data_IF_193974291818
#
_entry.id   IF_193974291818
#
_cell.length_a   1.000
_cell.length_b   1.000
_cell.length_c   1.000
_cell.angle_alpha   90.00
_cell.angle_beta   90.00
_cell.angle_gamma   90.00
#
_symmetry.space_group_name_H-M   'P 1'
#
loop_
_entity.id
_entity.type
_entity.pdbx_description
1 polymer ?
#
# COMPACT_ATOMS: atom_id res chain seq x y z
N UNK A 1 25.22 26.83 5.33
CA UNK A 1 24.40 26.16 4.22
C UNK A 1 23.63 24.11 4.40
N UNK A 2 24.21 23.85 5.55
CA UNK A 2 23.67 22.44 5.80
C UNK A 2 22.01 22.34 6.16
N UNK A 3 21.10 23.36 6.23
CA UNK A 3 19.70 22.97 6.62
C UNK A 3 18.63 22.46 5.76
N UNK A 4 19.39 23.16 4.32
CA UNK A 4 18.33 23.11 2.97
C UNK A 4 17.52 21.56 2.85
N UNK A 5 18.90 20.59 2.63
CA UNK A 5 18.21 19.34 2.64
C UNK A 5 17.25 18.51 3.75
N UNK A 6 16.92 18.97 4.96
CA UNK A 6 16.21 18.67 5.92
C UNK A 6 14.82 19.59 5.64
N UNK A 7 14.80 20.54 4.97
CA UNK A 7 13.94 21.26 5.13
C UNK A 7 13.37 21.32 4.18
N UNK A 8 13.72 20.53 2.93
CA UNK A 8 12.70 20.61 1.62
C UNK A 8 11.47 19.23 1.98
N UNK A 9 11.69 18.57 2.46
CA UNK A 9 10.37 17.69 2.24
C UNK A 9 9.35 18.04 3.85
N UNK A 10 9.77 19.25 4.38
CA UNK A 10 8.90 20.08 5.84
C UNK A 10 8.01 20.94 4.99
N UNK A 11 8.97 21.61 3.84
CA UNK A 11 8.52 22.64 2.92
C UNK A 11 6.98 21.70 1.94
N UNK A 12 7.76 20.83 1.24
CA UNK A 12 6.92 20.28 0.31
C UNK A 12 5.32 19.30 0.96
N UNK A 13 5.76 19.27 2.31
CA UNK A 13 4.90 18.79 2.77
C UNK A 13 3.90 19.93 3.10
N UNK A 14 4.26 21.03 4.04
CA UNK A 14 3.62 21.91 3.95
C UNK A 14 2.50 22.61 2.52
N UNK A 15 3.41 22.72 1.51
CA UNK A 15 2.36 23.31 0.32
C UNK A 15 2.00 22.28 -0.23
N UNK A 16 1.98 21.18 -0.22
CA UNK A 16 0.61 19.83 -0.35
C UNK A 16 -0.27 20.80 0.58
N UNK A 17 -0.39 20.31 2.00
CA UNK A 17 -1.54 20.80 3.04
C UNK A 17 -2.21 21.88 2.56
N UNK A 18 -1.29 23.27 2.17
CA UNK A 18 -1.87 24.42 1.50
C UNK A 18 -2.83 23.98 0.53
N UNK A 19 -2.44 23.44 0.00
CA UNK A 19 -3.00 22.91 -1.91
C UNK A 19 -4.22 21.96 -1.37
N UNK A 20 -4.31 21.05 -0.13
CA UNK A 20 -5.43 19.77 0.19
C UNK A 20 -6.69 21.05 0.65
N UNK A 21 -5.91 22.22 1.48
CA UNK A 21 -6.91 22.51 1.67
C UNK A 21 -8.44 23.77 1.10
N UNK A 22 -7.57 23.92 -0.35
CA UNK A 22 -8.11 24.60 -1.77
C UNK A 22 -9.49 23.71 -2.14
N UNK A 23 -9.20 22.26 -1.64
CA UNK A 23 -10.15 21.44 -1.88
C UNK A 23 -11.49 21.22 -0.94
N UNK A 24 -11.03 22.51 0.31
CA UNK A 24 -12.50 22.42 1.14
C UNK A 24 -13.66 23.01 1.31
N UNK A 25 -14.68 22.18 1.08
CA UNK A 25 -15.98 23.34 1.59
C UNK A 25 -16.07 23.75 2.88
N UNK A 26 -17.03 24.70 3.19
CA UNK A 26 -17.56 25.11 3.92
C UNK A 26 -18.06 24.52 4.93
N UNK A 27 -19.03 23.22 4.73
CA UNK A 27 -19.50 22.36 5.86
C UNK A 27 -18.50 21.79 6.33
N UNK A 28 -17.56 21.70 5.71
CA UNK A 28 -15.92 20.81 6.39
C UNK A 28 -15.58 19.64 5.50
N UNK A 29 -16.49 19.36 4.37
CA UNK A 29 -16.22 18.55 3.30
C UNK A 29 -15.33 18.73 2.20
N UNK A 30 -14.81 17.77 1.64
CA UNK A 30 -13.80 18.12 0.58
C UNK A 30 -14.02 17.49 -0.98
N UNK A 31 -14.17 17.98 -2.02
CA UNK A 31 -14.41 17.50 -3.25
C UNK A 31 -13.43 17.43 -4.21
N UNK A 32 -13.16 17.50 -5.58
CA UNK A 32 -12.64 16.99 -6.77
C UNK A 32 -11.74 18.28 -6.88
N UNK A 33 -12.92 19.60 -7.16
CA UNK A 33 -12.21 21.16 -7.42
C UNK A 33 -13.05 21.68 -6.46
N UNK A 34 -13.39 21.23 -5.17
CA UNK A 34 -13.56 22.66 -3.68
C UNK A 34 -15.02 23.16 -4.50
N UNK A 35 -14.89 24.41 -4.05
CA UNK A 35 -16.36 24.76 -3.79
C UNK A 35 -16.46 25.36 -5.45
N UNK A 36 -16.20 24.87 -6.21
CA UNK A 36 -16.68 24.69 -7.74
C UNK A 36 -17.64 23.55 -7.81
N UNK A 37 -17.65 22.46 -6.49
CA UNK A 37 -18.45 21.53 -6.99
C UNK A 37 -19.59 21.93 -5.97
N UNK A 38 -20.92 21.50 -6.21
CA UNK A 38 -22.12 21.53 -5.51
C UNK A 38 -21.98 20.79 -4.20
N UNK A 39 -21.17 20.26 -4.36
CA UNK A 39 -21.02 19.15 -2.47
C UNK A 39 -20.23 18.75 -2.89
N UNK A 40 -19.66 18.17 -1.21
CA UNK A 40 -18.73 17.54 -1.05
C UNK A 40 -18.58 15.93 -1.50
N UNK A 41 -17.38 15.11 -1.54
CA UNK A 41 -17.62 14.03 -1.49
C UNK A 41 -17.13 12.71 -0.53
N UNK A 42 -17.95 12.03 -0.05
CA UNK A 42 -18.28 10.90 1.01
C UNK A 42 -16.54 10.44 1.73
N UNK A 43 -16.54 9.50 0.33
CA UNK A 43 -15.14 8.97 -0.21
C UNK A 43 -13.98 9.89 0.02
N UNK A 44 -14.02 11.20 -0.48
CA UNK A 44 -12.93 11.93 -0.59
C UNK A 44 -12.49 12.41 0.95
N UNK A 45 -13.54 13.10 1.57
CA UNK A 45 -13.32 13.83 2.35
C UNK A 45 -12.98 12.61 4.09
N UNK A 46 -12.79 11.38 3.40
CA UNK A 46 -12.70 10.39 4.59
C UNK A 46 -11.00 10.09 4.54
N UNK A 47 -11.22 10.38 3.04
CA UNK A 47 -9.44 9.81 3.00
C UNK A 47 -8.52 11.31 3.43
N UNK A 48 -9.09 12.15 3.19
CA UNK A 48 -8.52 13.26 3.69
C UNK A 48 -8.08 13.55 5.21
N UNK A 49 -9.84 13.35 5.63
CA UNK A 49 -9.04 13.14 7.49
C UNK A 49 -8.43 12.15 7.70
N UNK A 50 -8.68 10.70 7.05
CA UNK A 50 -7.65 9.62 7.19
C UNK A 50 -6.32 10.22 7.29
N UNK A 51 -5.31 11.09 6.16
CA UNK A 51 -4.26 11.54 5.84
C UNK A 51 -3.98 12.57 6.52
N UNK A 52 -4.50 13.58 6.93
CA UNK A 52 -4.48 14.50 8.13
C UNK A 52 -4.50 13.80 9.59
N UNK A 53 -5.00 13.09 9.95
CA UNK A 53 -4.95 12.39 11.07
C UNK A 53 -3.46 11.78 10.77
N UNK A 54 -2.85 11.04 10.12
CA UNK A 54 -1.92 10.51 10.11
C UNK A 54 -0.44 11.36 10.21
N UNK A 55 -0.66 12.45 9.25
CA UNK A 55 0.34 13.58 9.04
C UNK A 55 0.63 14.46 10.47
N UNK A 56 -0.54 14.43 11.20
CA UNK A 56 -0.42 15.26 12.46
C UNK A 56 0.84 15.15 13.33
N UNK A 57 1.18 13.92 13.61
CA UNK A 57 2.49 12.77 14.02
C UNK A 57 3.74 13.87 13.47
N UNK A 58 3.77 14.19 12.54
CA UNK A 58 5.27 14.68 11.80
C UNK A 58 4.95 16.37 11.33
N UNK A 59 3.81 16.82 11.04
CA UNK A 59 3.43 18.37 10.81
C UNK A 59 2.40 18.86 11.46
N UNK A 60 2.06 20.07 11.68
CA UNK A 60 1.13 20.83 12.48
C UNK A 60 -0.01 20.71 11.45
N UNK A 61 -0.86 19.84 11.72
CA UNK A 61 -2.52 19.64 11.49
C UNK A 61 -3.39 20.34 12.16
N UNK A 62 -4.25 21.62 11.81
CA UNK A 62 -5.55 22.06 12.39
C UNK A 62 -6.47 21.28 12.89
N UNK A 63 -6.63 20.46 14.11
CA UNK A 63 -7.72 19.79 14.86
C UNK A 63 -8.92 20.23 14.10
N UNK A 64 -9.42 21.22 13.30
CA UNK A 64 -10.63 21.80 13.24
C UNK A 64 -10.34 21.30 12.19
N UNK A 65 -10.25 21.19 11.02
CA UNK A 65 -10.20 20.49 10.00
C UNK A 65 -10.64 18.71 10.04
N UNK A 66 -9.96 18.11 11.21
CA UNK A 66 -10.19 16.54 11.13
C UNK A 66 -11.77 16.46 11.61
N UNK A 67 -12.37 17.61 12.91
CA UNK A 67 -13.83 17.38 13.68
C UNK A 67 -14.18 17.62 13.00
N UNK A 68 -14.45 18.71 11.87
CA UNK A 68 -15.36 19.51 10.80
C UNK A 68 -15.95 17.86 9.54
N UNK A 69 -14.68 17.47 9.24
CA UNK A 69 -14.49 16.32 8.72
C UNK A 69 -15.69 15.39 8.80
N UNK A 70 -14.78 14.84 10.56
CA UNK A 70 -16.13 13.85 10.73
C UNK A 70 -17.41 13.93 11.20
N UNK A 71 -17.53 15.11 11.39
CA UNK A 71 -19.08 16.03 11.93
C UNK A 71 -19.71 16.01 11.05
N UNK A 72 -19.37 16.54 9.84
CA UNK A 72 -20.03 16.32 8.27
C UNK A 72 -20.36 14.55 7.77
N UNK A 73 -19.41 13.75 7.56
CA UNK A 73 -19.29 12.60 7.53
C UNK A 73 -20.43 11.77 8.31
N UNK A 74 -20.34 12.19 9.89
CA UNK A 74 -21.80 11.73 10.55
C UNK A 74 -22.99 12.52 9.79
N UNK A 75 -23.44 13.16 9.28
CA UNK A 75 -24.28 13.89 8.69
C UNK A 75 -24.92 13.11 7.56
N UNK A 76 -23.46 12.29 6.88
CA UNK A 76 -24.35 11.44 6.02
C UNK A 76 -24.25 9.96 6.45
N UNK A 77 -24.79 9.80 7.32
CA UNK A 77 -25.42 8.68 7.90
C UNK A 77 -26.14 8.54 7.62
N UNK A 78 -26.98 7.35 7.14
CA UNK A 78 -28.56 6.21 6.94
C UNK A 78 -28.97 6.24 8.05
N UNK A 79 -30.28 5.95 8.39
CA UNK A 79 -30.94 5.82 9.80
C UNK A 79 -30.50 3.88 9.49
N UNK A 80 -29.80 2.87 8.94
CA UNK A 80 -29.48 1.96 9.07
C UNK A 80 -27.98 1.71 9.72
N UNK A 81 -27.58 3.04 9.39
CA UNK A 81 -26.06 2.70 10.23
C UNK A 81 -25.01 2.97 9.13
N UNK A 82 -25.27 2.33 7.56
CA UNK A 82 -24.40 2.63 6.99
C UNK A 82 -24.14 4.64 6.01
N UNK A 83 -23.12 4.93 5.77
CA UNK A 83 -22.78 6.20 5.26
C UNK A 83 -23.56 6.51 3.08
N UNK A 84 -23.96 7.36 3.19
CA UNK A 84 -24.51 7.49 1.70
C UNK A 84 -23.37 7.95 0.96
N UNK A 85 -23.55 7.53 0.01
CA UNK A 85 -22.40 7.97 -1.26
C UNK A 85 -22.77 9.25 -2.36
N UNK A 86 -22.14 10.13 -1.32
CA UNK A 86 -22.87 11.89 -1.59
C UNK A 86 -21.48 12.66 -2.76
N UNK A 87 -22.00 13.21 -3.36
CA UNK A 87 -20.73 14.13 -4.48
C UNK A 87 -20.40 13.42 -5.77
N UNK A 88 -19.89 13.96 -6.51
CA UNK A 88 -19.09 13.55 -7.74
C UNK A 88 -17.58 12.77 -7.39
N UNK A 89 -16.91 11.97 -7.79
CA UNK A 89 -15.39 12.34 -7.75
C UNK A 89 -15.30 12.38 -9.55
N UNK A 90 -14.59 12.63 -9.55
CA UNK A 90 -13.83 12.72 -11.12
C UNK A 90 -13.22 11.79 -11.48
N UNK A 91 -12.54 11.13 -11.06
CA UNK A 91 -11.70 10.04 -11.20
C UNK A 91 -12.43 8.58 -9.89
N UNK A 92 -13.04 7.49 -10.74
CA UNK A 92 -13.53 6.69 -10.01
C UNK A 92 -12.52 5.54 -9.56
N UNK A 93 -11.18 5.26 -10.61
CA UNK A 93 -10.02 4.78 -10.12
C UNK A 93 -9.43 4.84 -8.76
N UNK A 94 -9.71 6.38 -8.20
CA UNK A 94 -8.91 6.63 -6.98
C UNK A 94 -9.82 5.88 -5.97
N UNK A 95 -11.18 5.25 -5.76
CA UNK A 95 -11.35 5.15 -4.59
C UNK A 95 -10.72 3.48 -4.95
N UNK A 96 -10.65 2.77 -5.65
CA UNK A 96 -9.79 1.40 -5.84
C UNK A 96 -11.14 0.36 -5.57
N UNK A 97 -11.30 -0.73 -4.93
CA UNK A 97 -12.22 -1.65 -4.77
C UNK A 97 -13.57 -0.86 -4.61
N UNK A 98 -13.66 0.56 -3.83
CA UNK A 98 -14.56 1.18 -2.76
C UNK A 98 -15.82 1.49 -3.76
N UNK A 99 -16.64 0.75 -3.70
CA UNK A 99 -17.72 0.77 -5.35
C UNK A 99 -19.20 0.79 -4.95
N UNK A 100 -19.07 0.24 -3.64
CA UNK A 100 -21.00 0.34 -2.91
C UNK A 100 -20.88 1.02 -1.52
N UNK A 101 -21.91 0.93 -0.76
CA UNK A 101 -22.47 1.90 0.19
C UNK A 101 -21.88 1.13 1.72
N UNK A 102 -21.61 -0.20 1.34
CA UNK A 102 -20.88 -1.68 2.11
C UNK A 102 -19.26 -1.16 2.39
N UNK A 103 -18.81 -0.81 1.49
CA UNK A 103 -17.38 -0.88 1.43
C UNK A 103 -17.17 0.71 1.85
N UNK A 104 -17.91 1.52 1.06
CA UNK A 104 -17.37 2.99 1.60
C UNK A 104 -17.93 3.06 2.91
N UNK A 105 -19.04 2.14 3.45
CA UNK A 105 -19.25 2.56 5.20
C UNK A 105 -18.00 1.70 5.97
N UNK A 106 -17.20 0.84 5.45
CA UNK A 106 -16.19 -0.23 5.84
C UNK A 106 -15.14 0.82 6.11
N UNK A 107 -14.62 1.84 4.63
CA UNK A 107 -13.43 2.27 4.61
C UNK A 107 -13.66 3.17 5.26
N UNK A 108 -14.71 4.46 5.76
CA UNK A 108 -14.55 5.38 6.41
C UNK A 108 -14.93 4.92 8.18
N UNK A 109 -15.52 3.61 7.95
CA UNK A 109 -15.47 3.31 9.58
C UNK A 109 -13.34 2.87 10.06
N UNK A 110 -12.77 2.26 8.98
CA UNK A 110 -11.95 1.74 9.95
C UNK A 110 -11.24 3.35 9.26
N UNK A 111 -11.23 4.25 9.05
CA UNK A 111 -10.32 5.70 9.11
C UNK A 111 -10.98 6.44 10.37
N UNK A 112 -12.03 6.18 10.71
CA UNK A 112 -12.34 6.52 12.24
C UNK A 112 -11.59 5.74 12.79
N UNK A 113 -11.68 4.62 12.97
CA UNK A 113 -10.62 3.85 14.10
C UNK A 113 -9.19 3.92 14.04
N UNK A 114 -8.79 4.01 12.65
CA UNK A 114 -7.37 4.82 12.82
C UNK A 114 -6.95 5.94 13.38
N UNK A 115 -7.75 6.94 13.56
CA UNK A 115 -7.69 8.16 13.93
C UNK A 115 -7.65 7.80 15.70
N UNK A 116 -8.32 6.66 16.16
CA UNK A 116 -8.39 6.34 17.60
C UNK A 116 -10.08 6.71 18.26
N UNK A 117 -10.63 6.77 17.02
CA UNK A 117 -12.05 7.15 17.49
C UNK A 117 -12.36 5.71 18.10
N UNK A 118 -12.71 5.44 18.81
CA UNK A 118 -13.58 4.29 19.96
C UNK A 118 -14.27 3.82 19.37
N UNK A 119 -14.78 2.80 19.19
CA UNK A 119 -16.29 1.76 19.10
C UNK A 119 -17.28 2.32 19.50
N UNK A 120 -16.91 2.48 20.78
CA UNK A 120 -18.22 3.19 21.73
C UNK A 120 -18.85 4.48 21.02
N UNK A 121 -18.04 5.12 20.14
CA UNK A 121 -18.95 6.53 19.34
C UNK A 121 -19.85 6.33 18.77
N UNK A 122 -21.02 7.12 18.67
CA UNK A 122 -22.32 6.89 18.36
C UNK A 122 -22.22 6.58 16.72
N UNK A 123 -21.44 7.57 16.39
CA UNK A 123 -20.68 7.31 14.56
C UNK A 123 -20.61 6.26 13.98
N UNK A 124 -19.57 5.31 15.27
CA UNK A 124 -18.73 4.33 14.75
C UNK A 124 -19.48 2.81 15.49
N UNK A 125 -20.03 2.94 16.10
CA UNK A 125 -20.98 2.33 16.39
C UNK A 125 -21.98 1.54 15.57
N UNK A 126 -22.90 3.13 15.17
CA UNK A 126 -24.14 2.51 13.93
C UNK A 126 -23.46 1.90 12.62
N UNK A 127 -22.33 3.30 12.00
CA UNK A 127 -21.62 1.97 11.24
C UNK A 127 -21.02 0.49 11.24
N UNK A 128 -20.59 -0.34 12.23
CA UNK A 128 -20.04 -1.28 12.90
C UNK A 128 -21.69 -2.24 12.80
N UNK A 129 -22.89 -1.64 13.37
CA UNK A 129 -23.89 -2.60 13.23
C UNK A 129 -24.12 -2.52 11.74
N UNK A 130 -24.62 -1.94 11.07
CA UNK A 130 -24.69 -1.76 9.69
C UNK A 130 -24.02 -3.03 9.41
N UNK A 131 -22.05 -3.15 9.71
CA UNK A 131 -21.63 -3.55 8.69
C UNK A 131 -21.70 -4.69 8.98
N UNK A 132 -21.95 -5.49 10.32
CA UNK A 132 -22.24 -6.42 10.72
C UNK A 132 -23.12 -6.99 10.09
N UNK A 133 -24.52 -6.41 9.76
CA UNK A 133 -25.66 -7.12 9.59
C UNK A 133 -25.55 -7.13 7.77
N UNK A 134 -24.62 -6.57 7.01
CA UNK A 134 -24.27 -6.50 6.14
C UNK A 134 -22.91 -7.75 5.58
N UNK A 135 -22.40 -8.58 6.81
CA UNK A 135 -21.39 -9.05 6.75
C UNK A 135 -21.92 -10.98 6.48
N UNK A 136 -23.14 -10.89 6.68
CA UNK A 136 -23.96 -12.42 6.72
C UNK A 136 -23.61 -13.23 5.11
N UNK A 137 -23.41 -12.08 4.30
CA UNK A 137 -24.44 -12.32 2.78
C UNK A 137 -22.98 -12.25 2.19
N UNK A 138 -21.59 -11.90 2.26
CA UNK A 138 -20.72 -11.42 1.39
C UNK A 138 -19.71 -12.82 0.67
N UNK A 139 -19.92 -12.61 -0.98
CA UNK A 139 -19.27 -13.50 -1.81
C UNK A 139 -18.17 -12.98 -1.98
N UNK A 140 -17.93 -11.33 -1.93
CA UNK A 140 -17.19 -10.62 -2.64
C UNK A 140 -15.81 -10.76 -1.90
N UNK A 141 -14.96 -11.19 -1.88
CA UNK A 141 -13.02 -11.32 -1.54
C UNK A 141 -12.96 -9.97 -0.89
N UNK A 142 -12.96 -8.62 -1.77
CA UNK A 142 -12.39 -7.90 -1.45
C UNK A 142 -13.29 -7.32 -0.26
N UNK A 143 -14.41 -7.31 -0.17
CA UNK A 143 -15.25 -6.67 0.95
C UNK A 143 -15.09 -7.52 2.35
N UNK A 144 -14.95 -8.60 2.18
CA UNK A 144 -14.09 -9.22 3.43
C UNK A 144 -12.66 -9.24 3.67
N UNK A 145 -11.97 -8.59 2.94
CA UNK A 145 -11.04 -8.26 3.63
C UNK A 145 -10.97 -6.61 3.87
N UNK A 146 -11.49 -6.21 3.49
CA UNK A 146 -11.78 -4.81 3.91
C UNK A 146 -12.34 -4.36 5.14
N UNK A 147 -13.50 -5.43 5.44
CA UNK A 147 -13.86 -5.77 6.51
C UNK A 147 -13.38 -6.62 7.74
N UNK A 148 -12.40 -7.67 7.37
CA UNK A 148 -11.25 -7.90 8.46
C UNK A 148 -10.35 -7.02 8.75
N UNK A 149 -10.22 -6.22 8.03
CA UNK A 149 -9.26 -5.09 8.74
C UNK A 149 -10.25 -4.21 9.45
N UNK A 150 -11.84 -3.39 8.90
CA UNK A 150 -12.40 -2.63 9.95
C UNK A 150 -12.88 -3.95 11.30
N UNK A 151 -13.15 -4.85 11.01
CA UNK A 151 -13.17 -5.21 12.65
C UNK A 151 -11.98 -5.78 13.15
N UNK A 152 -10.89 -5.93 12.78
CA UNK A 152 -9.86 -5.95 13.50
C UNK A 152 -9.50 -4.60 13.99
N UNK A 153 -9.61 -3.39 13.46
CA UNK A 153 -9.34 -1.99 14.33
C UNK A 153 -10.13 -1.93 15.30
N UNK A 154 -11.71 -2.46 15.19
CA UNK A 154 -13.01 -2.12 16.35
C UNK A 154 -12.69 -3.06 17.32
N UNK A 155 -11.98 -4.34 17.53
CA UNK A 155 -11.15 -4.92 18.66
C UNK A 155 -12.50 -5.91 18.64
N UNK A 156 -13.08 -6.72 17.38
CA UNK A 156 -14.16 -7.54 17.74
C UNK A 156 -13.27 -8.62 16.70
N UNK A 157 -12.83 -9.83 17.92
CA UNK A 157 -12.11 -10.36 17.60
C UNK A 157 -12.68 -11.89 16.95
N UNK A 158 -14.12 -11.95 17.29
CA UNK A 158 -14.93 -12.93 16.88
C UNK A 158 -14.83 -12.57 14.95
N UNK A 159 -15.49 -12.13 14.98
CA UNK A 159 -15.80 -11.15 13.32
C UNK A 159 -14.57 -11.35 12.44
N UNK A 160 -13.51 -10.29 13.29
CA UNK A 160 -11.64 -10.96 12.81
C UNK A 160 -11.32 -12.02 12.64
N UNK A 161 -11.81 -13.42 13.59
CA UNK A 161 -11.00 -14.41 13.38
C UNK A 161 -11.85 -14.84 12.16
N UNK A 162 -13.71 -15.36 11.94
CA UNK A 162 -14.34 -15.73 11.31
C UNK A 162 -13.94 -14.80 9.75
N UNK A 163 -14.29 -13.63 9.60
CA UNK A 163 -13.62 -13.25 7.68
C UNK A 163 -12.25 -13.32 7.92
N UNK A 164 -10.95 -13.78 8.39
CA UNK A 164 -9.98 -13.91 8.10
C UNK A 164 -9.90 -15.56 8.06
N UNK A 165 -10.69 -16.66 8.40
CA UNK A 165 -10.54 -17.76 8.30
C UNK A 165 -11.56 -18.04 7.00
N UNK A 166 -12.25 -17.41 6.54
CA UNK A 166 -12.83 -17.09 4.98
C UNK A 166 -12.07 -16.85 3.96
N UNK A 167 -11.37 -15.97 4.37
CA UNK A 167 -9.89 -15.38 3.42
C UNK A 167 -9.38 -16.65 3.25
N UNK A 168 -8.58 -17.25 3.87
CA UNK A 168 -7.50 -17.96 4.00
C UNK A 168 -8.24 -19.36 2.76
N UNK A 169 -9.18 -19.58 3.47
CA UNK A 169 -9.68 -20.45 1.94
C UNK A 169 -9.85 -20.27 0.29
N UNK A 170 -10.02 -18.76 0.53
CA UNK A 170 -10.01 -18.49 -0.67
C UNK A 170 -8.68 -17.91 -1.17
N UNK A 171 -7.61 -17.48 -0.48
CA UNK A 171 -5.91 -17.89 -0.62
C UNK A 171 -5.63 -18.16 -2.28
N UNK A 172 -5.20 -17.78 -2.66
CA UNK A 172 -4.50 -17.57 -4.37
C UNK A 172 -2.70 -17.94 -3.23
N UNK A 173 -1.83 -18.92 -3.84
CA UNK A 173 -0.56 -19.43 -3.93
C UNK A 173 -0.02 -19.51 -4.73
N UNK A 174 1.07 -18.70 -5.18
CA UNK A 174 2.17 -18.79 -6.13
C UNK A 174 3.88 -18.90 -5.86
N UNK A 175 4.16 -20.04 -5.62
CA UNK A 175 5.39 -20.27 -4.84
C UNK A 175 5.31 -19.78 -3.27
N UNK A 176 6.32 -19.11 -3.09
CA UNK A 176 5.63 -18.54 -1.78
C UNK A 176 4.99 -17.85 -1.18
N UNK A 177 4.82 -16.79 -2.49
CA UNK A 177 3.35 -15.93 -2.50
C UNK A 177 2.26 -16.17 -2.05
N UNK A 178 1.23 -15.21 -1.59
CA UNK A 178 -0.09 -15.22 -1.35
C UNK A 178 -0.61 -14.55 -1.39
N UNK A 179 -2.05 -14.95 -1.98
CA UNK A 179 -2.59 -13.27 -2.62
C UNK A 179 -4.34 -13.73 -2.24
N UNK A 180 -5.52 -12.19 -2.93
CA UNK A 180 -6.45 -12.55 -3.16
C UNK A 180 -6.85 -11.78 -4.65
N UNK A 181 -7.49 -12.19 -5.12
CA UNK A 181 -8.17 -12.20 -6.42
C UNK A 181 -10.12 -11.91 -5.76
N UNK A 182 -10.50 -11.02 -7.02
CA UNK A 182 -11.83 -11.33 -6.92
C UNK A 182 -12.64 -12.41 -7.95
N UNK A 183 -13.43 -12.65 -7.73
CA UNK A 183 -14.21 -13.83 -8.35
C UNK A 183 -14.27 -13.28 -9.45
N UNK A 184 -14.22 -14.29 -10.28
CA UNK A 184 -13.83 -14.39 -12.29
C UNK A 184 -13.27 -13.91 -12.84
N UNK A 185 -11.75 -13.22 -11.68
CA UNK A 185 -10.75 -12.59 -12.75
C UNK A 185 -10.14 -13.55 -13.22
N UNK A 186 -9.74 -13.74 -14.40
CA UNK A 186 -8.78 -14.67 -15.11
C UNK A 186 -7.89 -14.24 -15.17
N UNK A 187 -7.31 -12.82 -15.47
CA UNK A 187 -6.18 -12.18 -15.39
C UNK A 187 -6.23 -10.97 -14.25
N UNK A 188 -5.80 -10.85 -13.20
CA UNK A 188 -5.22 -10.00 -12.47
C UNK A 188 -4.91 -8.35 -12.82
N UNK A 189 -6.43 -7.70 -12.69
CA UNK A 189 -5.51 -6.00 -13.54
C UNK A 189 -4.58 -5.53 -12.15
N UNK A 190 -4.20 -6.34 -11.04
CA UNK A 190 -2.84 -6.10 -10.41
C UNK A 190 -3.62 -4.80 -9.15
N UNK A 191 -4.19 -3.48 -9.56
CA UNK A 191 -4.89 -2.70 -8.54
C UNK A 191 -5.48 -3.41 -7.30
N UNK A 192 -6.80 -4.02 -8.15
CA UNK A 192 -7.66 -4.63 -6.63
C UNK A 192 -7.06 -5.35 -5.88
N UNK A 193 -6.20 -6.98 -6.78
CA UNK A 193 -5.67 -7.74 -6.39
C UNK A 193 -4.89 -7.29 -4.85
N UNK A 194 -3.48 -5.70 -5.00
CA UNK A 194 -2.98 -5.32 -4.09
C UNK A 194 -3.70 -5.22 -3.05
N UNK A 195 -4.67 -4.19 -3.41
CA UNK A 195 -5.33 -3.41 -2.56
C UNK A 195 -6.31 -4.59 -1.50
N UNK A 196 -7.10 -5.40 -2.33
CA UNK A 196 -7.35 -6.23 -1.52
C UNK A 196 -6.43 -7.57 -0.64
N UNK A 197 -5.11 -8.00 -1.36
CA UNK A 197 -4.03 -8.52 -0.30
C UNK A 197 -3.49 -7.38 0.92
N UNK A 198 -3.54 -6.42 1.07
CA UNK A 198 -2.82 -5.01 1.48
C UNK A 198 -3.82 -5.16 2.63
N UNK A 199 -4.97 -5.03 2.31
CA UNK A 199 -6.06 -5.13 3.97
C UNK A 199 -6.05 -6.47 4.76
N UNK A 200 -5.58 -7.82 3.78
CA UNK A 200 -5.93 -8.89 4.72
C UNK A 200 -4.71 -8.77 5.26
N UNK A 201 -3.62 -8.30 5.06
CA UNK A 201 -2.06 -7.99 5.94
C UNK A 201 -2.24 -6.77 6.88
N UNK A 202 -2.96 -5.86 6.55
CA UNK A 202 -3.17 -5.25 7.76
C UNK A 202 -3.98 -5.59 8.97
N UNK A 203 -4.80 -6.56 8.46
CA UNK A 203 -5.83 -7.51 9.69
C UNK A 203 -5.35 -8.18 10.28
N UNK A 204 -4.26 -8.57 9.50
CA UNK A 204 -3.19 -9.81 10.72
C UNK A 204 -2.28 -9.17 11.40
N UNK A 205 -1.67 -7.64 11.61
CA UNK A 205 -0.68 -7.03 11.86
C UNK A 205 -1.63 -6.20 12.94
N UNK A 206 -2.75 -5.74 12.71
CA UNK A 206 -3.10 -4.68 13.43
C UNK A 206 -4.17 -5.02 14.97
N UNK A 207 -4.38 -6.45 15.03
CA UNK A 207 -4.74 -6.68 15.99
C UNK A 207 -3.93 -8.10 17.03
N UNK A 208 -4.49 -8.45 17.65
CA UNK A 208 -3.73 -8.93 19.01
C UNK A 208 -3.43 -10.94 17.77
N UNK A 209 -2.35 -11.26 18.58
CA UNK A 209 -1.60 -12.57 17.77
C UNK A 209 -3.01 -13.75 17.51
N UNK A 210 -3.48 -14.03 15.75
CA UNK A 210 -3.86 -15.25 15.57
C UNK A 210 -2.97 -16.47 15.53
N UNK A 211 -3.81 -17.88 16.18
CA UNK A 211 -3.21 -18.68 15.33
C UNK A 211 -3.13 -19.37 14.40
N UNK A 212 -2.20 -19.72 13.58
CA UNK A 212 -2.02 -20.23 12.60
C UNK A 212 -1.83 -18.89 11.73
N UNK A 213 -1.94 -17.69 12.07
CA UNK A 213 -1.55 -16.46 11.01
C UNK A 213 -0.70 -15.38 11.34
N UNK A 214 0.44 -16.04 12.00
CA UNK A 214 2.12 -15.15 12.72
C UNK A 214 2.28 -14.19 11.63
N UNK A 215 3.67 -14.46 11.85
CA UNK A 215 4.25 -13.06 11.00
C UNK A 215 4.55 -14.13 9.53
N UNK A 216 5.28 -15.39 9.62
CA UNK A 216 5.72 -16.19 8.39
C UNK A 216 4.14 -16.33 7.81
N UNK A 217 3.25 -16.55 8.36
CA UNK A 217 1.77 -16.17 7.32
C UNK A 217 1.60 -14.66 6.65
N UNK A 218 2.00 -13.69 7.27
CA UNK A 218 2.19 -12.75 6.41
C UNK A 218 3.28 -12.23 5.67
N UNK A 219 4.79 -12.93 5.77
CA UNK A 219 5.59 -12.84 4.90
C UNK A 219 5.50 -13.40 3.31
N UNK A 220 4.39 -14.24 3.11
CA UNK A 220 3.88 -14.47 2.49
C UNK A 220 3.15 -13.70 1.38
N UNK A 221 2.34 -12.83 2.10
CA UNK A 221 1.54 -11.65 1.21
C UNK A 221 2.70 -10.61 0.87
N UNK A 222 3.69 -10.37 1.49
CA UNK A 222 4.53 -9.52 1.81
C UNK A 222 5.28 -9.67 0.39
N UNK A 223 5.92 -10.91 0.50
CA UNK A 223 6.37 -11.32 -0.45
C UNK A 223 5.54 -11.24 -2.03
N UNK A 224 4.17 -11.73 -2.17
CA UNK A 224 3.46 -11.16 -3.29
C UNK A 224 3.21 -10.12 -3.65
N UNK A 225 3.19 -8.83 -2.66
CA UNK A 225 2.88 -7.38 -2.72
C UNK A 225 4.10 -7.41 -3.31
N UNK A 226 5.41 -7.44 -2.46
CA UNK A 226 6.71 -6.53 -3.33
C UNK A 226 7.25 -6.90 -4.71
N UNK A 227 6.41 -8.27 -5.03
CA UNK A 227 6.65 -8.50 -6.82
C UNK A 227 5.82 -7.27 -7.25
N UNK A 228 4.72 -6.73 -6.66
CA UNK A 228 3.42 -6.13 -7.93
C UNK A 228 4.06 -4.67 -7.46
N UNK A 229 5.09 -4.30 -6.90
CA UNK A 229 5.41 -3.02 -6.76
C UNK A 229 6.16 -2.42 -8.06
N UNK A 230 6.01 -1.33 -9.32
CA UNK A 230 6.77 -0.88 -9.83
C UNK A 230 7.97 -0.33 -10.06
N UNK A 231 8.93 -0.03 -10.39
CA UNK A 231 10.56 0.08 -10.49
C UNK A 231 10.60 1.50 -9.75
N UNK A 232 9.35 2.50 -9.90
CA UNK A 232 9.25 4.30 -9.25
C UNK A 232 8.85 3.86 -7.51
N UNK A 233 8.39 2.74 -6.97
CA UNK A 233 8.38 2.24 -5.50
C UNK A 233 6.93 2.53 -5.48
N UNK A 234 6.07 2.62 -6.17
CA UNK A 234 4.79 2.27 -6.27
C UNK A 234 3.77 1.45 -7.34
N UNK A 235 2.51 1.28 -7.06
CA UNK A 235 1.40 0.27 -7.26
C UNK A 235 1.15 1.13 -8.33
N UNK A 236 -0.58 0.10 -9.05
CA UNK A 236 -0.91 0.61 -10.32
C UNK A 236 -1.84 1.58 -10.21
N UNK A 237 -2.72 2.36 -8.92
CA UNK A 237 -3.43 3.33 -8.73
C UNK A 237 -2.75 4.24 -7.49
N UNK A 238 -3.47 4.91 -7.53
CA UNK A 238 -3.17 6.13 -5.50
C UNK A 238 -3.50 4.51 -4.77
N UNK A 239 -5.02 4.57 -4.56
CA UNK A 239 -5.44 3.62 -3.57
C UNK A 239 -4.75 2.18 -3.16
N UNK A 240 -4.39 1.33 -4.23
CA UNK A 240 -3.59 0.23 -3.76
C UNK A 240 -2.59 0.34 -3.07
N UNK A 241 -1.70 1.70 -4.16
CA UNK A 241 -0.43 1.82 -3.03
C UNK A 241 -0.53 2.66 -1.92
N UNK A 242 -1.65 3.36 -1.90
CA UNK A 242 -1.59 3.69 -0.27
C UNK A 242 -1.91 2.62 0.66
N UNK A 243 -2.58 1.77 0.66
CA UNK A 243 -2.88 0.58 1.23
C UNK A 243 -1.91 -0.53 1.19
N UNK A 244 -1.36 -0.45 0.43
CA UNK A 244 0.26 -1.77 0.53
C UNK A 244 1.41 -1.23 1.10
N UNK A 245 1.68 0.40 0.57
CA UNK A 245 2.60 0.57 1.62
C UNK A 245 2.28 0.51 3.16
N UNK A 246 1.45 1.22 3.56
CA UNK A 246 0.66 0.77 4.99
C UNK A 246 0.90 -0.29 5.31
N UNK A 247 0.64 -1.54 5.04
CA UNK A 247 0.61 -2.76 5.06
C UNK A 247 2.14 -3.09 5.12
N UNK A 248 2.49 -3.39 4.53
CA UNK A 248 4.44 -3.11 4.28
C UNK A 248 5.18 -2.48 5.25
N UNK A 249 4.64 -1.04 5.32
CA UNK A 249 5.29 -0.51 6.71
C UNK A 249 5.14 -1.74 8.25
N UNK A 250 3.71 -1.42 8.27
CA UNK A 250 3.65 -2.63 9.50
C UNK A 250 4.46 -3.75 9.95
N UNK A 251 3.90 -4.50 8.94
CA UNK A 251 4.99 -5.73 8.65
C UNK A 251 6.54 -5.57 8.90
N UNK A 252 7.32 -4.30 8.31
CA UNK A 252 8.45 -4.17 8.54
C UNK A 252 8.66 -3.62 10.09
N UNK A 253 7.58 -2.77 10.80
CA UNK A 253 7.80 -2.56 12.21
C UNK A 253 7.69 -3.87 13.35
N UNK A 254 6.93 -4.66 12.59
CA UNK A 254 6.65 -6.10 13.36
C UNK A 254 7.62 -6.90 13.19
N UNK A 255 8.34 -7.08 12.24
CA UNK A 255 9.80 -7.58 12.03
C UNK A 255 10.99 -6.79 11.45
N UNK A 256 10.79 -6.01 12.87
CA UNK A 256 11.96 -4.92 13.08
C UNK A 256 13.38 -5.49 14.00
N UNK A 257 14.04 -5.76 13.67
CA UNK A 257 15.49 -5.78 14.67
C UNK A 257 16.52 -4.98 14.68
N UNK A 258 16.70 -4.49 15.91
CA UNK A 258 17.62 -3.33 15.66
C UNK A 258 19.15 -4.31 15.56
N UNK A 259 19.53 -5.43 16.16
CA UNK A 259 20.74 -5.93 15.65
C UNK A 259 20.86 -6.83 14.41
N UNK A 260 20.26 -6.63 13.38
CA UNK A 260 19.83 -7.39 12.03
C UNK A 260 21.32 -7.08 11.78
N UNK A 261 22.07 -8.22 11.18
CA UNK A 261 22.75 -7.87 10.07
C UNK A 261 22.54 -9.20 9.29
N UNK A 262 22.53 -9.36 7.95
CA UNK A 262 22.45 -10.22 7.08
C UNK A 262 23.39 -9.59 5.43
N UNK A 263 24.07 -10.66 5.41
CA UNK A 263 24.80 -10.82 4.37
C UNK A 263 24.52 -11.64 3.45
N UNK A 264 24.01 -11.15 1.63
CA UNK A 264 23.63 -11.56 1.13
C UNK A 264 24.58 -11.71 -0.40
N UNK A 265 24.72 -13.52 -0.92
CA UNK A 265 25.91 -13.53 -2.00
C UNK A 265 25.34 -14.48 -2.94
N UNK A 266 25.24 -13.58 -3.84
CA UNK A 266 24.99 -14.22 -5.08
C UNK A 266 25.72 -14.33 -5.95
N UNK A 267 25.90 -15.72 -6.85
CA UNK A 267 26.97 -16.37 -7.16
C UNK A 267 25.76 -16.27 -9.08
N UNK A 268 27.18 -15.83 -9.62
CA UNK A 268 26.91 -16.02 -11.23
C UNK A 268 26.79 -17.40 -11.53
N UNK A 269 26.52 -17.93 -13.27
CA UNK A 269 27.11 -19.17 -13.66
C UNK A 269 28.11 -19.22 -14.33
N UNK A 270 29.20 -17.89 -14.55
CA UNK A 270 30.56 -17.78 -14.34
C UNK A 270 31.28 -17.99 -12.88
N UNK A 271 30.53 -17.98 -12.36
CA UNK A 271 30.96 -18.02 -10.40
C UNK A 271 31.77 -17.05 -9.84
N UNK A 272 31.08 -15.58 -10.40
CA UNK A 272 31.65 -14.24 -10.50
C UNK A 272 30.83 -14.38 -9.23
N UNK A 273 31.13 -13.64 -7.97
CA UNK A 273 30.14 -13.38 -6.53
C UNK A 273 29.99 -12.24 -6.69
N UNK A 274 28.94 -11.68 -6.28
CA UNK A 274 28.56 -10.43 -6.20
C UNK A 274 28.24 -10.48 -4.01
N UNK A 275 28.70 -9.70 -3.41
CA UNK A 275 28.20 -9.64 -2.09
C UNK A 275 27.37 -8.34 -1.32
N UNK A 276 26.27 -7.92 -0.46
CA UNK A 276 25.52 -7.39 -0.29
C UNK A 276 25.62 -7.53 0.85
N UNK A 277 25.26 -6.17 1.74
CA UNK A 277 25.58 -6.76 3.24
C UNK A 277 24.41 -5.19 3.84
N UNK A 278 23.72 -5.89 4.80
CA UNK A 278 22.55 -5.00 5.52
C UNK A 278 22.76 -4.81 6.89
N UNK A 279 22.69 -3.83 7.25
CA UNK A 279 22.95 -3.74 8.71
C UNK A 279 22.39 -2.07 9.13
N UNK A 280 22.34 -2.00 10.50
CA UNK A 280 21.65 -1.16 11.36
C UNK A 280 21.76 0.44 10.55
N UNK A 281 22.99 0.77 9.74
CA UNK A 281 23.06 1.73 9.21
C UNK A 281 23.26 1.91 7.75
N UNK A 282 23.02 1.00 6.83
CA UNK A 282 22.94 0.87 5.75
C UNK A 282 21.49 0.43 5.49
N UNK A 283 20.78 -0.48 6.30
CA UNK A 283 18.93 -0.55 6.25
C UNK A 283 18.36 0.35 5.09
N UNK A 284 18.54 1.57 5.30
CA UNK A 284 18.12 2.32 4.21
C UNK A 284 18.36 2.76 3.47
N UNK A 285 19.45 2.59 2.74
CA UNK A 285 20.34 2.65 1.57
C UNK A 285 20.03 1.16 0.41
N UNK A 286 19.28 1.94 -0.78
CA UNK A 286 18.96 1.42 -1.90
C UNK A 286 20.66 0.72 -1.95
N UNK A 287 20.79 -0.83 -2.43
CA UNK A 287 22.09 -1.16 -2.90
C UNK A 287 21.62 -2.07 -3.80
N UNK A 288 22.26 -1.88 -5.51
CA UNK A 288 22.32 -2.56 -6.94
C UNK A 288 23.81 -3.04 -7.56
N UNK A 289 24.25 -4.00 -8.46
CA UNK A 289 24.56 -4.50 -8.73
C UNK A 289 23.97 -4.64 -10.73
N UNK A 290 25.02 -4.17 -11.73
CA UNK A 290 25.04 -5.07 -12.79
C UNK A 290 25.62 -6.05 -12.66
N UNK A 291 24.49 -7.22 -12.92
CA UNK A 291 25.01 -8.29 -13.57
C UNK A 291 25.70 -8.44 -14.85
N UNK A 292 26.61 -9.34 -14.85
CA UNK A 292 27.65 -9.28 -16.61
C UNK A 292 26.84 -10.31 -17.36
N UNK A 293 25.89 -11.30 -17.06
CA UNK A 293 25.54 -12.50 -17.74
C UNK A 293 23.74 -12.33 -17.49
N UNK A 294 23.31 -11.72 -18.85
CA UNK A 294 21.94 -11.54 -18.78
C UNK A 294 21.11 -12.62 -18.21
N UNK A 295 21.71 -13.91 -18.75
CA UNK A 295 20.96 -15.32 -18.45
C UNK A 295 22.04 -16.23 -17.97
N UNK A 296 20.89 -17.28 -16.98
CA UNK A 296 21.80 -18.88 -16.39
C UNK A 296 21.38 -18.57 -15.11
N UNK A 297 21.47 -19.57 -14.51
CA UNK A 297 20.76 -20.03 -13.00
C UNK A 297 22.19 -19.01 -12.11
N UNK A 298 21.39 -18.32 -11.05
CA UNK A 298 22.21 -17.65 -10.04
C UNK A 298 22.08 -18.17 -8.64
N UNK A 299 22.79 -18.35 -7.64
CA UNK A 299 22.99 -18.75 -7.02
C UNK A 299 22.79 -17.85 -5.45
N UNK A 300 22.04 -17.44 -4.95
CA UNK A 300 21.53 -16.58 -3.58
C UNK A 300 21.60 -17.62 -2.59
N UNK A 301 22.60 -17.04 -1.43
CA UNK A 301 22.95 -17.82 0.09
C UNK A 301 23.11 -16.01 0.84
N UNK A 302 21.88 -16.38 1.66
CA UNK A 302 21.79 -15.20 3.10
C UNK A 302 22.37 -15.72 4.11
N UNK A 303 23.14 -15.34 5.11
CA UNK A 303 23.81 -15.54 5.91
C UNK A 303 23.74 -13.95 7.42
N UNK A 304 23.05 -14.55 8.51
CA UNK A 304 22.96 -13.43 9.37
C UNK A 304 21.09 -13.76 9.94
N UNK A 305 20.86 -12.55 10.38
CA UNK A 305 19.73 -12.01 11.46
C UNK A 305 19.45 -10.74 10.24
N UNK A 306 18.13 -11.44 9.87
CA UNK A 306 17.00 -10.51 9.72
C UNK A 306 16.22 -10.69 8.79
N UNK A 307 15.23 -10.22 7.82
CA UNK A 307 14.65 -9.97 6.51
C UNK A 307 15.15 -8.79 5.53
N UNK A 308 15.58 -9.42 3.80
CA UNK A 308 16.09 -9.13 2.59
C UNK A 308 15.00 -8.83 1.74
N UNK A 309 14.46 -8.45 1.19
CA UNK A 309 13.93 -8.42 -0.49
C UNK A 309 15.01 -8.43 -1.34
N UNK A 310 15.32 -9.41 -2.68
CA UNK A 310 16.12 -9.27 -3.47
C UNK A 310 15.48 -9.44 -4.73
N UNK A 311 15.63 -8.34 -5.72
CA UNK A 311 14.80 -8.35 -7.15
C UNK A 311 16.11 -8.40 -8.46
N UNK A 312 15.43 -9.35 -9.39
CA UNK A 312 16.52 -9.12 -10.37
C UNK A 312 15.57 -8.69 -11.38
N UNK A 313 16.18 -7.56 -12.29
CA UNK A 313 15.72 -6.96 -12.79
C UNK A 313 16.15 -6.70 -14.71
N UNK A 314 15.81 -7.24 -15.38
CA UNK A 314 15.99 -7.59 -16.91
C UNK A 314 15.58 -6.30 -17.74
N UNK A 315 16.26 -5.52 -17.93
CA UNK A 315 15.83 -3.63 -18.83
C UNK A 315 16.27 -4.51 -20.29
N UNK A 316 15.28 -4.51 -20.96
CA UNK A 316 15.75 -4.23 -22.33
C UNK A 316 15.42 -2.54 -23.13
N UNK A 317 16.82 -2.56 -22.63
CA UNK A 317 17.43 -1.14 -23.59
C UNK A 317 16.93 -1.28 -25.09
N UNK A 318 15.75 -0.42 -25.24
CA UNK A 318 15.33 0.38 -26.71
C UNK A 318 16.34 1.52 -27.05
N UNK A 319 17.57 1.03 -27.58
CA UNK A 319 18.08 2.00 -27.78
C UNK A 319 17.18 2.44 -29.35
N UNK A 320 17.30 3.88 -29.86
CA UNK A 320 16.80 4.66 -30.20
C UNK A 320 17.73 4.33 -31.85
N UNK A 321 17.79 3.66 -32.54
CA UNK A 321 17.96 3.37 -33.52
C UNK A 321 17.83 4.86 -34.50
N UNK A 322 18.84 5.54 -34.59
CA UNK A 322 19.32 6.63 -35.39
C UNK A 322 19.32 6.01 -36.89
N UNK A 323 18.67 6.21 -37.68
CA UNK A 323 18.96 5.44 -38.99
C UNK A 323 19.74 6.14 -39.92
N UNK A 324 20.65 5.16 -40.01
CA UNK A 324 21.59 5.18 -41.40
C UNK A 324 21.02 5.32 -42.63
N UNK A 325 20.78 6.55 -42.98
CA UNK A 325 21.08 6.48 -44.44
C UNK A 325 21.65 5.28 -45.39
N UNK A 326 21.36 4.73 -46.42
CA UNK A 326 22.00 4.00 -47.36
C UNK A 326 23.14 3.24 -46.94
N UNK A 327 23.27 2.31 -46.35
CA UNK A 327 23.99 1.06 -47.77
C UNK A 327 23.89 -0.58 -47.26
N UNK A 328 23.56 -0.60 -48.42
CA UNK A 328 23.02 -2.93 -48.27
C UNK A 328 24.61 -3.42 -47.47
N UNK A 329 24.47 -3.69 -46.90
CA UNK A 329 24.93 -4.82 -46.07
C UNK A 329 25.00 -4.68 -44.58
N UNK A 330 24.79 -5.69 -43.60
CA UNK A 330 24.74 -6.67 -42.51
C UNK A 330 24.37 -5.82 -41.02
N UNK A 331 23.04 -5.69 -41.02
CA UNK A 331 22.32 -5.04 -39.63
C UNK A 331 22.48 -6.34 -38.50
N UNK A 332 23.70 -7.12 -37.83
CA UNK A 332 23.13 -7.59 -36.55
C UNK A 332 22.28 -6.61 -35.07
N UNK A 333 20.87 -6.50 -35.23
CA UNK A 333 20.70 -5.69 -34.49
C UNK A 333 20.83 -6.43 -32.88
N UNK A 334 22.31 -5.68 -32.21
CA UNK A 334 22.65 -6.26 -30.86
C UNK A 334 21.28 -5.17 -29.82
N UNK A 335 20.20 -6.50 -29.47
CA UNK A 335 19.94 -6.19 -28.06
C UNK A 335 20.68 -5.91 -26.70
N UNK A 336 21.27 -5.07 -26.30
CA UNK A 336 21.63 -5.49 -25.29
C UNK A 336 20.87 -5.07 -23.60
N UNK A 337 20.47 -6.44 -23.84
CA UNK A 337 19.69 -6.47 -22.00
C UNK A 337 20.11 -6.17 -21.12
N UNK A 338 20.35 -5.01 -20.64
CA UNK A 338 20.81 -4.93 -18.88
C UNK A 338 19.97 -5.83 -17.85
N UNK A 339 20.74 -6.72 -17.09
CA UNK A 339 20.20 -7.22 -16.22
C UNK A 339 20.48 -6.64 -14.70
N UNK A 340 19.90 -5.91 -13.78
CA UNK A 340 20.60 -5.47 -12.61
C UNK A 340 19.92 -6.22 -11.56
N UNK A 341 20.53 -6.09 -10.13
CA UNK A 341 20.20 -6.88 -9.25
C UNK A 341 20.18 -6.14 -8.31
N UNK A 342 19.01 -5.68 -7.09
CA UNK A 342 19.05 -4.84 -6.39
C UNK A 342 18.19 -5.74 -5.16
N UNK A 343 19.39 -5.33 -3.94
CA UNK A 343 18.69 -5.60 -2.72
C UNK A 343 18.73 -4.55 -1.90
N UNK A 344 16.94 -5.11 -1.07
CA UNK A 344 16.46 -3.75 -0.50
C UNK A 344 16.22 -4.59 1.19
N UNK A 345 16.37 -4.28 2.49
CA UNK A 345 14.87 -4.65 3.46
C UNK A 345 14.12 -4.19 2.89
N UNK A 346 13.71 -4.94 4.13
CA UNK A 346 11.68 -5.11 3.82
C UNK A 346 11.32 -3.67 4.38
N UNK A 347 12.31 -2.96 4.68
CA UNK A 347 12.44 -1.17 5.40
C UNK A 347 12.46 -0.10 4.06
N UNK A 348 13.44 -0.83 2.59
CA UNK A 348 13.17 0.38 2.37
C UNK A 348 12.15 0.70 1.53
N UNK A 349 11.68 0.05 1.01
CA UNK A 349 10.40 -0.27 -0.29
C UNK A 349 9.48 1.09 0.32
N UNK A 350 9.25 1.75 1.48
CA UNK A 350 8.66 2.73 1.84
C UNK A 350 9.54 4.30 1.47
N UNK A 351 10.82 3.78 1.64
CA UNK A 351 12.26 5.29 1.33
C UNK A 351 11.86 5.59 -0.44
N UNK A 352 11.82 4.37 -0.98
CA UNK A 352 11.96 5.01 -2.65
C UNK A 352 11.25 5.54 -3.25
N UNK A 353 9.94 5.66 -2.53
CA UNK A 353 8.47 6.84 -2.40
C UNK A 353 8.63 8.04 -2.26
N UNK A 354 9.22 8.34 -1.28
CA UNK A 354 9.51 9.39 -0.77
C UNK A 354 11.10 10.44 -2.12
N UNK A 355 11.81 9.03 -2.64
CA UNK A 355 12.74 9.76 -3.56
C UNK A 355 11.86 9.58 -5.10
N UNK A 356 11.14 9.33 -5.16
CA UNK A 356 9.99 9.17 -6.85
C UNK A 356 9.43 10.28 -6.73
N UNK A 357 9.03 11.31 -5.29
CA UNK A 357 8.43 12.09 -5.13
C UNK A 357 9.17 13.57 -5.05
N UNK A 358 10.50 13.63 -5.15
CA UNK A 358 11.58 14.88 -5.23
C UNK A 358 12.32 14.58 -6.72
#
# INVERSE_FOLDING_TARGET
AQTLPLLLPSILQQLRRQRQLTYKHDDGSYSAFGRNDPSGNTWLTAFVMKSFSGAKKYIFIDQANIDQAKNWLGQQQQSNGCFASVGKLFNNMLKGGVNDEVTLSAYITAALLELGIQETDPVVAKSLACLKESSHNIDNTYVTALLSYTFTLAGDEEMRQTLLSNLDKQAKREGVGRYWTLANNAQPMGSVEVETSAYVLLALLSGPSLPGFGLNYSAGIVHWLSKQQNANGGFSSTQDTVVALQALAQYSAATYNAEGFISITVTSPSGQRNQFTVNQDNRLLYQEKQLQEATGTYNLRAKGKGCVFVQVCALPLLIHILSPRNSSSRNECFHHVLTLMSVQTCVIFFLQWIRGIT
#
